data_IF_509255359555
#
_entry.id   IF_509255359555
#
_cell.length_a   1.000
_cell.length_b   1.000
_cell.length_c   1.000
_cell.angle_alpha   90.00
_cell.angle_beta   90.00
_cell.angle_gamma   90.00
#
_symmetry.space_group_name_H-M   'P 1'
#
loop_
_entity.id
_entity.type
_entity.pdbx_description
1 polymer ?
#
# COMPACT_ATOMS: atom_id res chain seq x y z
N UNK A 1 -31.18 41.68 54.17
CA UNK A 1 -30.98 40.38 53.22
C UNK A 1 -30.50 40.94 51.83
N UNK A 2 -29.10 39.94 51.62
CA UNK A 2 -28.10 40.28 50.57
C UNK A 2 -28.81 39.62 49.77
N UNK A 3 -29.07 40.41 48.27
CA UNK A 3 -29.76 40.29 46.77
C UNK A 3 -28.32 39.48 46.00
N UNK A 4 -28.15 38.01 45.89
CA UNK A 4 -27.44 37.52 45.26
C UNK A 4 -28.02 37.33 43.59
N UNK A 5 -27.34 38.53 43.02
CA UNK A 5 -27.38 38.21 41.13
C UNK A 5 -26.04 36.78 40.99
N UNK A 6 -26.91 36.61 40.25
CA UNK A 6 -26.48 35.18 39.48
C UNK A 6 -25.44 35.32 38.40
N UNK A 7 -24.25 35.04 38.33
CA UNK A 7 -23.36 35.07 37.43
C UNK A 7 -23.42 34.95 36.25
N UNK A 8 -23.54 35.99 35.16
CA UNK A 8 -23.44 36.05 33.78
C UNK A 8 -22.66 35.27 33.22
N UNK A 9 -23.01 34.17 32.34
CA UNK A 9 -21.92 33.29 31.24
C UNK A 9 -21.07 33.86 30.81
N UNK A 10 -19.82 33.87 31.26
CA UNK A 10 -18.45 34.12 30.51
C UNK A 10 -18.68 33.83 29.54
N UNK A 11 -18.72 34.44 28.23
CA UNK A 11 -18.97 34.58 26.30
C UNK A 11 -17.23 33.82 26.22
N UNK A 12 -17.24 32.41 25.64
CA UNK A 12 -16.04 31.75 25.66
C UNK A 12 -15.17 32.55 24.41
N UNK A 13 -14.02 32.60 24.66
CA UNK A 13 -13.59 33.70 23.66
C UNK A 13 -13.61 32.92 22.22
N UNK A 14 -14.43 33.41 21.97
CA UNK A 14 -14.44 32.69 20.28
C UNK A 14 -12.97 33.56 19.39
N UNK A 15 -12.30 32.37 18.93
CA UNK A 15 -10.77 32.41 18.31
C UNK A 15 -11.57 33.62 16.93
N UNK A 16 -10.18 34.51 16.73
CA UNK A 16 -10.61 35.19 15.65
C UNK A 16 -10.70 34.70 14.68
N UNK A 17 -12.35 34.89 13.77
CA UNK A 17 -12.64 34.53 12.18
C UNK A 17 -11.74 34.69 11.48
N UNK A 18 -10.88 35.09 10.89
CA UNK A 18 -10.14 35.36 9.98
C UNK A 18 -10.71 35.26 8.00
N UNK A 19 -11.40 36.17 7.48
CA UNK A 19 -11.90 36.13 6.22
C UNK A 19 -10.15 36.29 5.20
N UNK A 20 -10.44 35.44 4.63
CA UNK A 20 -8.86 35.51 3.78
C UNK A 20 -9.77 35.17 2.37
N UNK A 21 -9.69 36.94 1.76
CA UNK A 21 -10.19 36.64 -0.10
C UNK A 21 -9.34 36.58 -1.05
N UNK A 22 -9.74 35.49 -1.68
CA UNK A 22 -8.85 35.21 -2.91
C UNK A 22 -9.04 35.33 -4.50
N UNK A 23 -8.45 36.02 -5.08
CA UNK A 23 -9.11 36.09 -6.59
C UNK A 23 -8.99 34.95 -6.95
N UNK A 24 -9.95 35.09 -8.09
CA UNK A 24 -9.96 33.75 -9.20
C UNK A 24 -9.22 33.17 -9.42
N UNK A 25 -7.51 33.96 -10.00
CA UNK A 25 -6.86 33.15 -10.04
C UNK A 25 -5.87 32.33 -9.10
N UNK A 26 -5.91 33.39 -7.77
CA UNK A 26 -5.30 32.45 -6.98
C UNK A 26 -5.75 31.41 -6.04
N UNK A 27 -7.23 31.61 -6.70
CA UNK A 27 -8.02 30.10 -6.17
C UNK A 27 -7.79 28.79 -7.07
N UNK A 28 -7.66 29.40 -8.62
CA UNK A 28 -7.23 28.46 -9.22
C UNK A 28 -6.27 27.22 -8.98
N UNK A 29 -5.10 28.28 -8.51
CA UNK A 29 -3.80 27.78 -8.37
C UNK A 29 -3.65 26.84 -6.91
N UNK A 30 -4.30 27.43 -6.06
CA UNK A 30 -4.45 26.55 -4.93
C UNK A 30 -5.67 25.42 -4.90
N UNK A 31 -6.15 25.75 -5.66
CA UNK A 31 -7.21 24.38 -5.93
C UNK A 31 -5.97 23.50 -6.75
N UNK A 32 -5.50 23.75 -7.71
CA UNK A 32 -5.16 22.80 -8.93
C UNK A 32 -3.68 22.03 -7.61
N UNK A 33 -3.15 22.87 -7.02
CA UNK A 33 -2.04 22.12 -6.05
C UNK A 33 -2.87 21.42 -4.75
N UNK A 34 -4.11 21.44 -4.39
CA UNK A 34 -4.54 20.85 -3.23
C UNK A 34 -5.24 19.53 -4.10
N UNK A 35 -5.78 19.90 -4.96
CA UNK A 35 -6.05 18.62 -6.53
C UNK A 35 -5.29 17.78 -6.34
N UNK A 36 -3.77 18.00 -6.79
CA UNK A 36 -2.75 17.35 -7.30
C UNK A 36 -2.04 16.83 -5.31
N UNK A 37 -2.06 17.34 -4.46
CA UNK A 37 -1.70 16.76 -3.28
C UNK A 37 -2.86 15.51 -3.28
N UNK A 38 -3.76 16.19 -2.48
CA UNK A 38 -5.04 14.61 -2.31
C UNK A 38 -5.14 13.82 -3.06
N UNK A 39 -4.71 13.95 -4.59
CA UNK A 39 -4.85 12.75 -5.42
C UNK A 39 -3.43 12.14 -5.32
N UNK A 40 -2.24 12.59 -4.96
CA UNK A 40 -1.38 11.95 -5.09
C UNK A 40 -1.54 10.84 -3.49
N UNK A 41 -1.57 11.93 -2.49
CA UNK A 41 -1.67 10.93 -1.23
C UNK A 41 -2.75 9.90 -1.23
N UNK A 42 -3.91 10.01 -1.82
CA UNK A 42 -4.71 8.92 -2.18
C UNK A 42 -4.43 7.75 -3.26
N UNK A 43 -4.18 8.30 -4.29
CA UNK A 43 -3.33 7.01 -5.10
C UNK A 43 -2.20 6.40 -4.27
N UNK A 44 -1.05 7.38 -3.43
CA UNK A 44 -0.34 5.86 -2.61
C UNK A 44 -0.79 5.15 -1.42
N UNK A 45 -1.98 5.75 -0.64
CA UNK A 45 -3.10 5.69 0.26
C UNK A 45 -3.30 3.93 -0.50
N UNK A 46 -3.76 3.48 -1.52
CA UNK A 46 -4.34 3.06 -2.23
C UNK A 46 -2.99 1.94 -2.17
N UNK A 47 -2.14 2.19 -3.48
CA UNK A 47 -1.57 2.00 -3.77
C UNK A 47 -0.42 0.85 -2.62
N UNK A 48 -0.64 1.75 -1.14
CA UNK A 48 0.29 0.48 -0.20
C UNK A 48 -0.55 0.10 0.28
N UNK A 49 -1.70 0.17 0.34
CA UNK A 49 -2.75 -1.16 1.00
C UNK A 49 -3.16 -2.12 0.32
N UNK A 50 -2.95 -1.97 -1.37
CA UNK A 50 -2.77 -3.54 -2.30
C UNK A 50 -1.72 -3.56 -2.12
N UNK A 51 -0.60 -3.34 -1.96
CA UNK A 51 0.57 -3.79 -1.48
C UNK A 51 1.08 -4.40 -0.31
N UNK A 52 -0.03 -4.15 1.28
CA UNK A 52 0.08 -4.82 2.35
C UNK A 52 -0.59 -5.52 1.98
N UNK A 53 -1.99 -5.92 1.63
CA UNK A 53 -2.60 -6.71 1.08
C UNK A 53 -2.03 -7.61 0.44
N UNK A 54 -1.36 -7.86 -0.74
CA UNK A 54 -0.39 -8.64 -1.15
C UNK A 54 0.80 -9.46 -0.27
N UNK A 55 1.14 -8.46 0.46
CA UNK A 55 1.86 -8.72 1.74
C UNK A 55 1.26 -9.83 2.77
N UNK A 56 -0.15 -9.56 2.39
CA UNK A 56 -1.17 -10.39 3.47
C UNK A 56 -1.42 -11.56 2.71
N UNK A 57 -0.99 -11.52 1.81
CA UNK A 57 -1.12 -12.77 1.02
C UNK A 57 0.30 -13.60 1.49
N UNK A 58 -0.08 -15.13 2.26
CA UNK A 58 0.79 -16.02 2.64
C UNK A 58 2.22 -16.37 2.05
N UNK A 59 2.93 -15.82 2.91
CA UNK A 59 4.40 -15.54 2.34
C UNK A 59 4.70 -16.89 1.26
N UNK A 60 4.39 -18.13 1.54
CA UNK A 60 4.36 -19.60 1.37
C UNK A 60 3.07 -20.21 0.26
N UNK A 61 3.20 -20.88 -0.53
CA UNK A 61 1.89 -21.18 -1.31
C UNK A 61 2.35 -22.68 -2.22
N UNK A 62 1.44 -23.51 -2.06
CA UNK A 62 1.66 -24.62 -2.72
C UNK A 62 1.67 -23.93 -3.93
N UNK A 63 2.20 -25.52 -4.73
CA UNK A 63 2.20 -25.23 -6.61
C UNK A 63 0.84 -24.85 -6.92
N UNK A 64 -0.02 -25.41 -6.61
CA UNK A 64 -1.55 -24.88 -6.90
C UNK A 64 -1.53 -23.13 -6.87
N UNK A 65 -1.78 -22.52 -5.70
CA UNK A 65 -1.64 -21.40 -5.46
C UNK A 65 -0.66 -20.48 -6.06
N UNK A 66 0.53 -21.24 -6.47
CA UNK A 66 1.71 -20.36 -6.75
C UNK A 66 1.55 -20.36 -7.96
N UNK A 67 1.10 -21.03 -8.91
CA UNK A 67 0.80 -21.01 -10.27
C UNK A 67 -0.10 -19.60 -10.66
N UNK A 68 -1.26 -19.74 -10.25
CA UNK A 68 -2.11 -18.73 -10.05
C UNK A 68 -1.48 -17.40 -9.72
N UNK A 69 -0.58 -16.86 -8.82
CA UNK A 69 -0.04 -15.86 -8.79
C UNK A 69 0.99 -15.72 -9.49
N UNK A 70 2.11 -16.68 -10.07
CA UNK A 70 3.33 -16.45 -10.68
C UNK A 70 3.18 -16.65 -11.66
N UNK A 71 1.89 -16.89 -12.29
CA UNK A 71 1.36 -17.28 -13.99
C UNK A 71 2.37 -17.68 -15.05
N UNK A 72 3.03 -18.81 -13.99
CA UNK A 72 3.41 -19.83 -14.40
C UNK A 72 2.85 -21.64 -14.65
N UNK A 73 2.99 -22.09 -15.38
CA UNK A 73 1.90 -23.22 -15.17
C UNK A 73 2.52 -24.57 -14.30
N UNK A 74 2.31 -25.30 -13.42
CA UNK A 74 2.20 -26.33 -12.81
C UNK A 74 3.63 -27.62 -12.90
N UNK A 75 3.78 -26.73 -14.42
CA UNK A 75 4.70 -28.17 -15.06
C UNK A 75 6.05 -27.73 -15.46
N UNK A 76 5.42 -25.98 -15.48
CA UNK A 76 7.40 -25.23 -15.35
C UNK A 76 7.37 -24.62 -14.31
N UNK A 77 6.58 -25.20 -12.97
CA UNK A 77 7.13 -24.97 -11.67
C UNK A 77 7.86 -25.84 -11.25
N UNK A 78 7.68 -26.83 -11.71
CA UNK A 78 7.95 -28.25 -11.04
C UNK A 78 9.44 -28.42 -12.33
N UNK A 79 9.69 -27.79 -13.30
CA UNK A 79 10.85 -27.65 -14.15
C UNK A 79 11.90 -26.86 -13.13
N UNK A 80 11.27 -25.49 -13.00
CA UNK A 80 12.15 -24.79 -11.52
C UNK A 80 12.59 -25.61 -10.61
N UNK A 81 11.88 -25.93 -9.75
CA UNK A 81 12.16 -27.11 -8.75
C UNK A 81 13.29 -27.98 -8.88
N UNK A 82 13.01 -28.88 -10.15
CA UNK A 82 13.79 -29.68 -10.31
C UNK A 82 15.85 -28.87 -11.10
N UNK A 83 15.09 -27.58 -11.29
CA UNK A 83 16.52 -27.10 -11.86
C UNK A 83 17.11 -26.36 -10.60
N UNK A 84 16.79 -26.39 -9.46
CA UNK A 84 16.98 -26.00 -8.12
C UNK A 84 16.60 -24.68 -7.81
N UNK A 85 15.41 -24.68 -8.08
CA UNK A 85 14.33 -23.44 -7.24
C UNK A 85 13.63 -24.17 -5.52
N UNK A 86 14.54 -23.75 -4.48
CA UNK A 86 14.64 -23.72 -3.49
C UNK A 86 12.80 -24.02 -2.76
N UNK A 87 12.31 -24.90 -1.74
CA UNK A 87 10.96 -25.44 -1.67
C UNK A 87 11.26 -25.85 -0.41
N UNK A 88 9.93 -25.73 0.73
CA UNK A 88 9.89 -25.74 1.82
C UNK A 88 8.89 -26.86 1.57
N UNK A 89 9.27 -28.34 2.34
CA UNK A 89 8.59 -29.47 2.59
C UNK A 89 7.59 -29.45 4.12
N UNK A 90 7.05 -29.42 4.16
CA UNK A 90 5.76 -29.68 5.42
C UNK A 90 4.40 -30.32 5.20
N UNK A 91 4.41 -32.20 5.99
CA UNK A 91 4.24 -33.16 5.97
C UNK A 91 3.54 -33.36 4.40
N UNK A 92 4.41 -33.33 3.50
CA UNK A 92 4.66 -33.87 2.36
C UNK A 92 4.09 -32.79 1.53
N UNK A 93 3.55 -31.92 1.78
CA UNK A 93 3.38 -30.31 0.93
C UNK A 93 4.39 -29.30 0.44
N UNK A 94 4.77 -29.19 -0.70
CA UNK A 94 5.51 -28.40 -0.68
C UNK A 94 4.97 -27.19 -1.13
N UNK A 95 5.71 -26.18 -0.44
CA UNK A 95 5.20 -24.81 -0.64
C UNK A 95 6.28 -23.94 -1.19
N UNK A 96 6.42 -23.02 -2.01
CA UNK A 96 7.09 -22.29 -2.31
C UNK A 96 6.88 -20.76 -2.38
N UNK A 97 8.07 -20.08 -1.92
CA UNK A 97 8.17 -18.81 -1.19
C UNK A 97 8.37 -18.01 -2.24
N UNK A 98 7.01 -16.88 -2.37
CA UNK A 98 7.23 -15.52 -3.07
C UNK A 98 8.79 -15.01 -3.60
N UNK A 99 9.34 -15.16 -2.00
CA UNK A 99 10.72 -14.15 -2.27
C UNK A 99 11.84 -14.94 -2.79
N UNK A 100 11.73 -16.31 -2.45
CA UNK A 100 13.05 -17.40 -2.71
C UNK A 100 12.78 -17.84 -4.66
N UNK A 101 11.29 -17.50 -4.65
CA UNK A 101 10.93 -17.24 -6.32
C UNK A 101 11.80 -16.14 -7.05
N UNK A 102 11.14 -15.22 -6.46
CA UNK A 102 12.03 -14.05 -7.08
C UNK A 102 13.67 -13.97 -7.30
N UNK A 103 14.08 -14.18 -5.86
CA UNK A 103 15.52 -14.22 -5.76
C UNK A 103 15.95 -15.77 -7.05
N UNK A 104 15.71 -16.25 -7.09
CA UNK A 104 16.02 -17.77 -7.81
C UNK A 104 16.10 -17.68 -9.31
N UNK A 105 14.41 -16.37 -9.42
CA UNK A 105 14.24 -16.09 -11.46
C UNK A 105 15.33 -15.16 -11.67
N UNK A 106 15.63 -14.34 -10.33
CA UNK A 106 16.88 -12.79 -10.65
C UNK A 106 18.23 -13.33 -11.15
N UNK A 107 18.50 -14.65 -10.14
CA UNK A 107 20.07 -15.49 -10.07
C UNK A 107 19.90 -16.41 -11.57
N UNK A 108 19.01 -16.76 -12.25
CA UNK A 108 18.92 -17.21 -14.10
C UNK A 108 18.38 -16.06 -14.71
N UNK A 109 18.63 -14.77 -14.89
CA UNK A 109 18.67 -14.06 -15.53
C UNK A 109 19.87 -13.57 -16.67
N UNK A 110 19.71 -13.92 -17.80
CA UNK A 110 21.19 -13.42 -18.42
C UNK A 110 21.05 -12.46 -18.76
N UNK A 111 22.12 -11.37 -18.20
CA UNK A 111 22.47 -10.46 -19.01
C UNK A 111 22.66 -10.39 -20.62
N UNK A 112 21.80 -10.29 -21.43
CA UNK A 112 22.43 -10.36 -22.85
C UNK A 112 23.41 -9.04 -22.63
N UNK A 113 24.66 -8.47 -22.68
CA UNK A 113 25.40 -7.39 -23.24
C UNK A 113 25.41 -7.25 -24.55
N UNK A 114 24.53 -6.30 -24.46
CA UNK A 114 24.45 -5.03 -25.45
C UNK A 114 25.15 -4.45 -26.01
#
# INVERSE_FOLDING_TARGET
>A
MMKLTPPQPEQAPQAPLIKVYLTDAQFNELRAELVASLSLDLIRAVVQEEIKQEKTFAPYLNKTKFSVWSGYSRTALEKFIKNGLPVSEVDGIQAIGKETFKQFMKEHEQLEEV
#
